data_IF_384898114666
#
_entry.id   IF_384898114666
#
_cell.length_a   1.000
_cell.length_b   1.000
_cell.length_c   1.000
_cell.angle_alpha   90.00
_cell.angle_beta   90.00
_cell.angle_gamma   90.00
#
_symmetry.space_group_name_H-M   'P 1'
#
loop_
_entity.id
_entity.type
_entity.pdbx_description
1 polymer ?
#
# COMPACT_ATOMS: atom_id res chain seq x y z
N UNK A 1 -0.21 9.25 19.25
CA UNK A 1 0.96 10.15 18.08
C UNK A 1 0.24 9.52 16.71
N UNK A 2 0.08 10.23 15.71
CA UNK A 2 -0.12 9.71 14.61
C UNK A 2 1.27 8.82 13.92
N UNK A 3 0.95 7.82 13.56
CA UNK A 3 2.13 7.30 12.70
C UNK A 3 1.70 7.17 11.42
N UNK A 4 2.54 7.50 10.10
CA UNK A 4 2.54 7.80 9.10
C UNK A 4 2.67 6.12 8.27
N UNK A 5 1.87 5.36 7.56
CA UNK A 5 1.48 4.43 6.75
C UNK A 5 1.41 4.75 4.83
N UNK A 6 2.06 3.95 4.41
CA UNK A 6 1.69 4.28 2.76
C UNK A 6 1.40 2.43 2.43
N UNK A 7 0.38 2.89 1.68
CA UNK A 7 -0.26 1.45 1.20
C UNK A 7 -0.34 1.42 -0.17
N UNK A 8 0.38 0.61 -0.47
CA UNK A 8 0.29 -0.15 -1.88
C UNK A 8 -0.69 -0.86 -2.12
N UNK A 9 -1.62 -0.65 -3.38
CA UNK A 9 -2.96 -1.41 -4.00
C UNK A 9 -2.64 -1.66 -5.09
N UNK A 10 -2.60 -2.97 -5.60
CA UNK A 10 -2.61 -3.48 -6.39
C UNK A 10 -3.60 -4.26 -7.10
N UNK A 11 -3.78 -4.68 -8.59
CA UNK A 11 -4.85 -5.59 -9.36
C UNK A 11 -4.32 -6.63 -9.34
N UNK A 12 -4.80 -8.16 -8.99
CA UNK A 12 -4.57 -9.09 -9.67
C UNK A 12 -5.75 -9.66 -11.02
N UNK A 13 -5.08 -9.56 -12.41
CA UNK A 13 -6.17 -9.49 -13.22
C UNK A 13 -6.24 -11.26 -13.77
N UNK A 14 -5.51 -12.15 -13.21
CA UNK A 14 -5.95 -13.36 -13.20
C UNK A 14 -7.61 -14.08 -12.35
N UNK A 15 -7.12 -13.15 -10.71
CA UNK A 15 -7.85 -13.95 -9.80
C UNK A 15 -9.04 -13.17 -10.01
N UNK A 16 -9.02 -11.29 -10.60
CA UNK A 16 -10.01 -10.36 -10.19
C UNK A 16 -10.29 -9.65 -8.86
N UNK A 17 -8.73 -10.10 -8.21
CA UNK A 17 -8.82 -9.60 -6.68
C UNK A 17 -7.81 -8.50 -6.68
N UNK A 18 -8.29 -7.15 -5.73
CA UNK A 18 -7.69 -6.45 -5.61
C UNK A 18 -6.71 -6.22 -4.29
N UNK A 19 -5.64 -6.81 -3.95
CA UNK A 19 -4.64 -6.55 -2.53
C UNK A 19 -4.29 -5.42 -2.36
N UNK A 20 -3.75 -5.69 -1.38
CA UNK A 20 -2.79 -4.23 -0.35
C UNK A 20 -1.92 -4.96 0.49
N UNK A 21 -0.95 -3.78 0.44
CA UNK A 21 0.29 -4.25 1.32
C UNK A 21 0.54 -2.87 2.24
N UNK A 22 1.24 -2.61 3.09
CA UNK A 22 1.56 -1.32 4.27
C UNK A 22 2.95 -1.59 4.68
N UNK A 23 3.23 -0.22 4.24
CA UNK A 23 4.54 -0.16 4.83
C UNK A 23 4.91 0.93 5.27
N UNK A 24 6.13 1.31 6.08
CA UNK A 24 5.66 2.76 7.36
C UNK A 24 7.13 3.75 6.40
N UNK A 25 7.67 3.42 5.39
CA UNK A 25 8.95 4.34 4.87
C UNK A 25 7.70 4.57 2.87
N UNK A 26 7.83 5.66 2.74
CA UNK A 26 7.61 6.00 1.14
C UNK A 26 8.51 5.02 -0.10
N UNK A 27 9.86 4.75 0.74
CA UNK A 27 10.78 4.26 0.20
C UNK A 27 10.27 3.22 -0.46
N UNK A 28 9.84 1.97 0.60
CA UNK A 28 9.99 0.94 0.62
C UNK A 28 8.46 0.63 -0.34
N UNK A 29 7.59 1.37 -0.24
CA UNK A 29 6.47 1.19 -0.58
C UNK A 29 6.81 1.55 -2.47
N UNK A 30 7.71 2.43 -2.89
CA UNK A 30 7.97 2.58 -3.97
C UNK A 30 8.52 1.54 -5.17
N UNK A 31 9.46 0.68 -4.05
CA UNK A 31 10.90 -0.37 -4.30
C UNK A 31 9.51 -1.37 -4.68
N UNK A 32 9.17 -2.20 -3.74
CA UNK A 32 7.72 -2.75 -4.02
C UNK A 32 6.75 -2.46 -5.55
N UNK A 33 6.00 -0.94 -5.50
CA UNK A 33 5.40 -1.18 -6.90
C UNK A 33 6.68 -1.25 -7.70
N UNK A 34 7.37 -0.92 -7.68
CA UNK A 34 8.22 -0.99 -9.10
C UNK A 34 8.40 -2.67 -9.46
N UNK A 35 8.34 -2.95 -8.33
CA UNK A 35 8.57 -5.02 -8.38
C UNK A 35 7.40 -5.89 -9.14
N UNK A 36 6.09 -5.20 -8.65
CA UNK A 36 4.89 -5.71 -9.04
C UNK A 36 4.40 -5.11 -10.66
N UNK A 37 4.41 -3.93 -10.79
CA UNK A 37 4.10 -3.32 -11.79
C UNK A 37 3.73 -3.63 -13.30
N UNK A 38 5.20 -4.67 -13.18
CA UNK A 38 5.04 -5.07 -14.61
C UNK A 38 4.16 -6.76 -14.56
N UNK A 39 3.60 -6.90 -13.49
CA UNK A 39 2.51 -8.21 -13.06
C UNK A 39 1.36 -7.79 -13.37
N UNK A 40 1.01 -6.41 -12.50
CA UNK A 40 -0.21 -6.06 -12.03
C UNK A 40 -0.71 -5.03 -13.00
N UNK A 41 -1.81 -4.50 -13.57
CA UNK A 41 -2.24 -3.83 -14.61
C UNK A 41 -2.87 -2.48 -13.60
N UNK A 42 -2.86 -2.06 -12.73
CA UNK A 42 -2.27 -0.97 -12.43
C UNK A 42 -2.09 -0.76 -10.14
N UNK A 43 -1.34 -0.03 -10.32
CA UNK A 43 -0.38 -0.51 -8.95
C UNK A 43 -0.77 1.07 -8.05
N UNK A 44 -1.01 1.12 -7.26
CA UNK A 44 -0.92 2.92 -6.75
C UNK A 44 -0.59 2.99 -5.25
N UNK A 45 -0.11 4.22 -4.79
CA UNK A 45 0.51 4.44 -3.25
C UNK A 45 -0.54 5.24 -3.26
N UNK A 46 -0.70 4.92 -1.65
CA UNK A 46 -1.76 5.66 -1.16
C UNK A 46 -1.13 5.82 0.41
N UNK A 47 -1.09 7.34 1.22
CA UNK A 47 -0.34 7.42 2.05
C UNK A 47 -1.58 7.85 2.91
N UNK A 48 -1.46 6.92 3.91
CA UNK A 48 -2.49 7.23 5.20
C UNK A 48 -1.57 7.22 6.66
N UNK A 49 -2.49 8.54 7.88
CA UNK A 49 -2.34 8.64 9.02
C UNK A 49 -3.21 7.85 9.73
N UNK A 50 -2.47 7.04 10.75
CA UNK A 50 -2.90 5.89 11.66
C UNK A 50 -3.19 7.18 12.66
N UNK A 51 -3.82 7.50 12.99
CA UNK A 51 -4.24 8.16 14.58
C UNK A 51 -4.53 6.59 15.62
N UNK A 52 -3.92 6.15 16.56
CA UNK A 52 -4.21 5.42 17.39
C UNK A 52 -5.10 5.38 18.15
N UNK A 53 -6.68 5.17 18.27
CA UNK A 53 -7.60 4.97 18.71
C UNK A 53 -7.37 5.08 20.48
N UNK A 54 -7.57 6.53 21.05
CA UNK A 54 -7.61 6.24 22.13
C UNK A 54 -9.37 5.63 22.80
N UNK A 55 -8.75 4.12 22.95
CA UNK A 55 -9.69 3.72 23.27
C UNK A 55 -9.94 4.59 25.27
N UNK A 56 -11.16 5.06 25.03
CA UNK A 56 -11.44 5.23 25.90
C UNK A 56 -13.08 4.39 26.69
#
# INVERSE_FOLDING_TARGET
>A
MGKVEYIVFYYNCETFEVCKKSFSALTDAKVFKNEIIEEYESVDIIKRTVFEELIL
#
